data_IF_896214408781
#
_entry.id   IF_896214408781
#
_cell.length_a   1.000
_cell.length_b   1.000
_cell.length_c   1.000
_cell.angle_alpha   90.00
_cell.angle_beta   90.00
_cell.angle_gamma   90.00
#
_symmetry.space_group_name_H-M   'P 1'
#
loop_
_entity.id
_entity.type
_entity.pdbx_description
1 polymer ?
#
# COMPACT_ATOMS: atom_id res chain seq x y z
N UNK A 1 19.52 -6.90 27.87
CA UNK A 1 18.36 -6.53 27.34
C UNK A 1 17.98 -6.11 25.65
N UNK A 2 19.27 -5.22 25.37
CA UNK A 2 18.86 -4.83 23.75
C UNK A 2 20.47 -5.92 22.89
N UNK A 3 21.48 -6.21 23.91
CA UNK A 3 22.57 -7.41 23.07
C UNK A 3 21.98 -8.61 23.46
N UNK A 4 21.03 -9.49 24.24
CA UNK A 4 20.28 -10.51 24.31
C UNK A 4 19.09 -10.47 23.25
N UNK A 5 18.64 -9.10 22.99
CA UNK A 5 17.88 -9.22 21.58
C UNK A 5 18.52 -9.28 20.14
N UNK A 6 19.76 -8.70 19.84
CA UNK A 6 20.46 -9.08 19.24
C UNK A 6 20.98 -10.30 18.49
N UNK A 7 21.53 -11.05 19.70
CA UNK A 7 22.38 -12.00 19.59
C UNK A 7 21.31 -13.21 19.06
N UNK A 8 19.68 -13.47 19.96
CA UNK A 8 18.83 -14.24 19.66
C UNK A 8 18.40 -13.65 17.99
N UNK A 9 18.31 -12.66 17.50
CA UNK A 9 17.70 -12.22 16.26
C UNK A 9 19.10 -12.89 15.32
N UNK A 10 20.19 -12.94 15.67
CA UNK A 10 21.21 -13.55 14.59
C UNK A 10 21.02 -15.46 14.65
N UNK A 11 20.92 -15.52 15.82
CA UNK A 11 20.98 -16.95 15.71
C UNK A 11 19.85 -17.64 14.85
N UNK A 12 18.25 -16.75 14.88
CA UNK A 12 17.59 -17.09 14.11
C UNK A 12 17.34 -17.20 12.47
N UNK A 13 18.80 -15.76 12.53
CA UNK A 13 18.78 -15.28 11.26
C UNK A 13 19.82 -16.86 10.39
N UNK A 14 20.62 -17.11 11.46
CA UNK A 14 21.42 -18.51 10.91
C UNK A 14 20.97 -19.71 10.65
N UNK A 15 19.88 -19.73 11.62
CA UNK A 15 19.21 -20.53 11.53
C UNK A 15 18.16 -20.53 9.97
N UNK A 16 17.74 -19.61 9.78
CA UNK A 16 16.80 -19.69 9.03
C UNK A 16 17.55 -19.95 7.50
N UNK A 17 18.46 -19.10 7.66
CA UNK A 17 19.60 -19.26 6.11
C UNK A 17 20.12 -20.83 6.21
N UNK A 18 19.92 -21.42 7.28
CA UNK A 18 20.54 -22.98 6.76
C UNK A 18 19.33 -24.32 6.02
N UNK A 19 17.91 -23.13 6.22
CA UNK A 19 17.23 -24.12 5.65
C UNK A 19 16.56 -23.67 4.47
N UNK A 20 16.53 -24.39 3.25
CA UNK A 20 16.54 -24.00 1.94
C UNK A 20 15.14 -24.03 1.68
N UNK A 21 14.15 -24.64 1.79
CA UNK A 21 12.70 -24.45 2.18
C UNK A 21 12.46 -22.92 2.54
N UNK A 22 12.87 -22.06 3.10
CA UNK A 22 12.82 -20.69 3.58
C UNK A 22 13.34 -19.98 2.50
N UNK A 23 14.56 -20.05 2.33
CA UNK A 23 15.40 -19.52 1.16
C UNK A 23 14.37 -19.40 -0.04
N UNK A 24 13.93 -20.20 -0.76
CA UNK A 24 12.96 -20.34 -1.84
C UNK A 24 12.17 -20.05 -1.48
N UNK A 25 11.24 -19.91 -0.61
CA UNK A 25 9.83 -18.98 -0.42
C UNK A 25 10.21 -17.61 0.12
N UNK A 26 11.61 -17.51 0.57
CA UNK A 26 11.45 -15.87 0.99
C UNK A 26 12.01 -15.30 -0.93
N UNK A 27 12.65 -16.02 -1.84
CA UNK A 27 13.28 -15.29 -3.10
C UNK A 27 11.26 -15.84 -3.69
N UNK A 28 10.43 -16.16 -3.53
CA UNK A 28 9.60 -16.40 -4.01
C UNK A 28 8.25 -14.84 -3.68
N UNK A 29 8.50 -14.49 -2.32
CA UNK A 29 7.59 -13.36 -1.92
C UNK A 29 8.77 -12.29 -2.22
N UNK A 30 9.99 -12.55 -2.22
CA UNK A 30 10.42 -10.99 -2.94
C UNK A 30 10.34 -10.78 -4.09
N UNK A 31 9.96 -11.69 -5.39
CA UNK A 31 9.46 -11.29 -6.42
C UNK A 31 8.12 -11.16 -6.52
N UNK A 32 7.41 -11.55 -5.73
CA UNK A 32 5.73 -11.36 -5.91
C UNK A 32 5.66 -9.94 -5.06
N UNK A 33 6.47 -9.39 -4.43
CA UNK A 33 6.16 -7.86 -3.95
C UNK A 33 7.09 -7.28 -5.24
N UNK A 34 7.97 -7.49 -6.15
CA UNK A 34 8.46 -6.22 -6.75
C UNK A 34 7.61 -6.33 -7.58
N UNK A 35 7.09 -7.63 -7.88
CA UNK A 35 5.59 -7.49 -9.49
C UNK A 35 4.30 -6.38 -9.01
N UNK A 36 3.92 -6.79 -7.32
CA UNK A 36 2.68 -5.78 -7.04
C UNK A 36 3.39 -4.21 -7.03
N UNK A 37 4.73 -4.28 -6.79
CA UNK A 37 4.88 -2.82 -7.01
C UNK A 37 4.99 -2.15 -8.20
N UNK A 38 5.47 -3.14 -8.88
CA UNK A 38 5.29 -2.63 -10.67
C UNK A 38 3.91 -2.53 -11.01
N UNK A 39 3.13 -3.32 -10.52
CA UNK A 39 1.60 -3.22 -11.20
C UNK A 39 0.95 -2.09 -10.35
N UNK A 40 1.27 -2.23 -8.99
CA UNK A 40 0.27 -1.12 -8.30
C UNK A 40 1.01 0.68 -9.02
N UNK A 41 2.18 0.84 -9.18
CA UNK A 41 2.38 1.68 -9.55
C UNK A 41 1.88 2.53 -11.38
N UNK A 42 1.58 1.19 -12.05
CA UNK A 42 1.01 1.40 -13.21
C UNK A 42 -0.66 2.09 -13.33
N UNK A 43 -1.51 1.25 -12.12
CA UNK A 43 -2.57 1.32 -11.52
C UNK A 43 -2.97 2.64 -10.85
N UNK A 44 -2.06 3.38 -9.63
CA UNK A 44 -1.54 4.99 -9.65
C UNK A 44 -1.66 5.42 -10.26
N UNK A 45 -0.92 5.32 -11.67
CA UNK A 45 -0.68 6.38 -12.72
C UNK A 45 -1.95 6.55 -13.62
N UNK A 46 -2.95 5.10 -13.63
CA UNK A 46 -3.95 5.65 -13.94
C UNK A 46 -5.50 5.82 -13.50
N UNK A 47 -5.09 5.59 -12.23
CA UNK A 47 -6.62 6.22 -11.45
C UNK A 47 -6.45 7.80 -11.38
N UNK A 48 -4.79 8.43 -11.36
CA UNK A 48 -4.46 9.71 -11.70
C UNK A 48 -5.10 10.43 -12.55
N UNK A 49 -4.94 9.68 -14.12
CA UNK A 49 -5.62 9.89 -14.95
C UNK A 49 -6.80 10.34 -15.56
N UNK A 50 -7.57 9.52 -14.51
CA UNK A 50 -9.11 9.29 -14.80
C UNK A 50 -9.84 9.84 -13.59
N UNK A 51 -9.54 10.40 -12.31
CA UNK A 51 -9.91 11.04 -11.35
C UNK A 51 -10.08 12.58 -12.09
N UNK A 52 -11.63 12.77 -12.38
CA UNK A 52 -12.22 14.29 -12.64
C UNK A 52 -12.11 14.52 -10.96
N UNK A 53 -11.58 16.06 -10.75
CA UNK A 53 -11.44 16.88 -9.12
C UNK A 53 -12.84 16.46 -8.56
N UNK A 54 -13.20 15.92 -7.43
CA UNK A 54 -14.81 16.39 -6.96
C UNK A 54 -15.25 17.69 -7.36
N UNK A 55 -14.12 18.81 -7.50
CA UNK A 55 -14.67 20.22 -7.81
C UNK A 55 -15.03 20.37 -8.93
N UNK A 56 -14.56 19.43 -10.09
CA UNK A 56 -15.26 19.29 -11.07
C UNK A 56 -16.01 18.78 -11.77
N UNK A 57 -16.86 17.90 -10.54
CA UNK A 57 -17.68 16.99 -10.64
C UNK A 57 -18.84 17.67 -10.32
N UNK A 58 -18.66 18.67 -9.10
CA UNK A 58 -19.59 19.70 -9.03
C UNK A 58 -19.77 20.93 -9.49
N UNK A 59 -19.14 21.17 -10.76
CA UNK A 59 -19.14 22.33 -10.80
C UNK A 59 -20.20 23.07 -12.27
N UNK A 60 -20.94 22.12 -12.32
CA UNK A 60 -22.07 21.79 -13.01
C UNK A 60 -23.75 22.01 -12.04
N UNK A 61 -23.10 21.80 -10.96
CA UNK A 61 -24.72 21.81 -10.13
C UNK A 61 -24.59 22.65 -9.12
N UNK A 62 -25.84 23.83 -9.60
CA UNK A 62 -26.18 24.74 -8.93
C UNK A 62 -26.76 24.39 -7.50
N UNK A 63 -25.95 25.21 -6.19
CA UNK A 63 -26.55 24.89 -5.20
C UNK A 63 -27.73 25.56 -4.42
N UNK A 64 -28.70 26.28 -5.32
CA UNK A 64 -29.14 27.34 -5.24
C UNK A 64 -30.90 27.36 -4.89
N UNK A 65 -31.07 25.86 -3.93
CA UNK A 65 -32.26 25.31 -3.73
C UNK A 65 -32.07 24.74 -2.41
N UNK A 66 -32.51 25.88 -1.54
CA UNK A 66 -32.57 24.86 0.46
C UNK A 66 -33.97 25.22 0.52
N UNK A 67 -34.82 24.05 0.07
CA UNK A 67 -36.36 24.14 0.44
C UNK A 67 -36.96 24.63 2.04
N UNK A 68 -35.91 23.60 2.58
CA UNK A 68 -35.74 23.90 4.03
C UNK A 68 -35.68 24.73 5.18
N UNK A 69 -34.75 25.98 4.86
CA UNK A 69 -34.20 26.96 5.50
C UNK A 69 -33.58 26.87 6.49
N UNK A 70 -32.99 25.44 7.26
CA UNK A 70 -32.67 25.27 8.43
C UNK A 70 -31.05 25.18 8.03
N UNK A 71 -30.57 26.25 8.92
CA UNK A 71 -29.29 26.14 8.72
C UNK A 71 -28.51 25.99 10.14
N UNK A 72 -27.52 24.31 10.27
CA UNK A 72 -27.07 23.87 11.46
C UNK A 72 -25.83 24.10 12.14
#
# INVERSE_FOLDING_TARGET
MLWETLERVNRLRQEALSNQEFIDSAKEHEHALREQECTDKKKRSKKQARSKSLAQVYQQTEFSFNPSGIEH
#
